data_IF_321682480639
#
_entry.id   IF_321682480639
#
_cell.length_a   1.000
_cell.length_b   1.000
_cell.length_c   1.000
_cell.angle_alpha   90.00
_cell.angle_beta   90.00
_cell.angle_gamma   90.00
#
_symmetry.space_group_name_H-M   'P 1'
#
loop_
_entity.id
_entity.type
_entity.pdbx_description
1 polymer ?
#
# COMPACT_ATOMS: atom_id res chain seq x y z
N UNK A 1 0.56 -46.13 46.08
CA UNK A 1 0.98 -45.50 45.03
C UNK A 1 1.91 -44.07 45.78
N UNK A 2 2.90 -44.23 45.23
CA UNK A 2 3.97 -42.83 45.02
C UNK A 2 3.76 -41.89 44.05
N UNK A 3 3.22 -40.29 44.19
CA UNK A 3 3.09 -39.70 42.80
C UNK A 3 4.38 -39.32 43.02
N UNK A 4 5.50 -39.91 41.47
CA UNK A 4 6.41 -39.38 41.25
C UNK A 4 6.65 -37.85 40.69
N UNK A 5 7.38 -36.75 41.78
CA UNK A 5 7.32 -35.33 40.78
C UNK A 5 8.31 -35.09 39.84
N UNK A 6 8.05 -34.40 38.72
CA UNK A 6 8.02 -34.05 37.75
C UNK A 6 9.70 -33.10 37.88
N UNK A 7 11.28 -33.79 37.31
CA UNK A 7 12.03 -32.44 37.56
C UNK A 7 11.87 -31.44 37.04
N UNK A 8 11.82 -30.14 37.98
CA UNK A 8 12.05 -29.07 37.38
C UNK A 8 13.54 -28.86 36.65
N UNK A 9 13.41 -28.78 35.50
CA UNK A 9 14.63 -28.40 34.76
C UNK A 9 14.93 -27.22 34.83
N UNK A 10 15.88 -26.97 35.18
CA UNK A 10 16.44 -25.38 35.81
C UNK A 10 15.97 -24.30 34.97
N UNK A 11 15.33 -23.53 34.88
CA UNK A 11 15.33 -22.30 33.87
C UNK A 11 16.49 -21.27 33.13
N UNK A 12 17.43 -21.49 34.03
CA UNK A 12 18.64 -20.85 34.46
C UNK A 12 19.17 -21.58 32.58
N UNK A 13 18.96 -23.10 32.24
CA UNK A 13 19.90 -24.06 31.81
C UNK A 13 19.36 -23.81 30.01
N UNK A 14 18.15 -23.58 29.93
CA UNK A 14 17.44 -23.03 28.67
C UNK A 14 17.64 -21.85 28.13
N UNK A 15 18.01 -21.01 29.24
CA UNK A 15 18.33 -19.04 28.51
C UNK A 15 20.01 -19.63 28.37
N UNK A 16 20.83 -20.48 28.71
CA UNK A 16 21.95 -20.57 27.99
C UNK A 16 22.33 -21.29 26.55
N UNK A 17 20.70 -22.49 26.49
CA UNK A 17 21.15 -22.97 25.69
C UNK A 17 20.50 -22.29 24.21
N UNK A 18 19.81 -21.62 24.13
CA UNK A 18 18.60 -21.08 23.19
C UNK A 18 18.85 -19.78 22.80
N UNK A 19 19.38 -18.92 21.96
CA UNK A 19 19.63 -17.70 21.83
C UNK A 19 18.69 -17.17 21.27
N UNK A 20 17.51 -18.18 20.79
CA UNK A 20 16.05 -17.40 20.79
C UNK A 20 15.62 -17.36 22.08
N UNK A 21 15.55 -18.20 22.46
CA UNK A 21 14.89 -17.48 24.36
C UNK A 21 15.28 -16.48 24.87
N UNK A 22 16.74 -16.27 24.46
CA UNK A 22 16.98 -14.46 25.12
C UNK A 22 16.46 -13.57 24.39
N UNK A 23 16.67 -13.97 23.47
CA UNK A 23 16.08 -12.92 22.56
C UNK A 23 14.20 -12.62 22.29
N UNK A 24 13.37 -13.55 22.66
CA UNK A 24 12.27 -13.38 23.18
C UNK A 24 12.11 -12.66 24.89
N UNK A 25 12.57 -12.24 25.44
CA UNK A 25 13.04 -12.37 26.78
C UNK A 25 13.21 -10.90 26.61
N UNK A 26 14.18 -10.53 25.71
CA UNK A 26 14.54 -9.37 25.44
C UNK A 26 13.24 -8.15 24.60
N UNK A 27 12.82 -8.69 24.24
CA UNK A 27 11.49 -8.17 23.14
C UNK A 27 10.46 -8.10 24.54
N UNK A 28 10.05 -9.08 24.91
CA UNK A 28 9.61 -8.54 26.25
C UNK A 28 9.77 -7.64 27.02
N UNK A 29 10.85 -7.34 27.43
CA UNK A 29 11.26 -6.67 28.72
C UNK A 29 11.59 -5.04 27.95
N UNK A 30 11.84 -5.12 26.67
CA UNK A 30 11.73 -3.35 25.82
C UNK A 30 10.34 -2.99 25.53
N UNK A 31 9.34 -4.10 25.04
CA UNK A 31 8.34 -3.82 25.28
C UNK A 31 7.31 -3.10 26.34
N UNK A 32 7.87 -3.64 27.65
CA UNK A 32 6.97 -3.49 28.73
C UNK A 32 7.87 -1.71 29.18
N UNK A 33 8.91 -1.35 29.01
CA UNK A 33 9.93 -0.42 29.44
C UNK A 33 9.06 0.28 28.18
N UNK A 34 8.78 0.49 27.12
CA UNK A 34 8.25 1.35 26.13
C UNK A 34 6.89 1.74 26.58
N UNK A 35 5.61 0.40 26.75
CA UNK A 35 4.84 1.11 27.99
C UNK A 35 4.86 1.77 29.22
N UNK A 36 6.03 1.48 29.70
CA UNK A 36 6.14 2.37 30.85
C UNK A 36 6.31 3.55 30.59
N UNK A 37 7.35 3.71 29.49
CA UNK A 37 7.93 5.15 29.65
C UNK A 37 6.38 5.89 28.64
N UNK A 38 5.65 5.68 27.79
CA UNK A 38 4.99 6.41 27.04
C UNK A 38 3.40 6.65 27.62
N UNK A 39 3.37 5.85 29.35
CA UNK A 39 2.25 6.31 30.26
C UNK A 39 2.24 7.38 31.04
N UNK A 40 3.18 8.18 30.93
CA UNK A 40 3.77 9.22 31.97
C UNK A 40 2.72 10.68 31.02
N UNK A 41 1.71 11.05 31.62
CA UNK A 41 1.43 12.26 31.33
C UNK A 41 1.22 13.19 30.12
N UNK A 42 -0.54 12.72 29.70
CA UNK A 42 -1.15 13.44 28.68
C UNK A 42 -2.27 14.17 29.36
N UNK A 43 -2.46 15.64 29.65
CA UNK A 43 -2.95 16.29 29.42
C UNK A 43 -3.05 17.08 28.33
N UNK A 44 -4.48 17.46 27.76
CA UNK A 44 -5.10 18.01 26.66
C UNK A 44 -4.65 19.56 26.63
N UNK A 45 -4.70 20.11 25.68
CA UNK A 45 -4.56 21.59 25.33
C UNK A 45 -6.00 22.25 24.76
N UNK A 46 -6.67 22.88 25.73
CA UNK A 46 -7.99 23.39 24.96
C UNK A 46 -7.84 24.53 24.66
N UNK A 47 -9.13 25.17 23.91
CA UNK A 47 -9.56 26.61 23.08
C UNK A 47 -8.75 27.51 23.84
N UNK A 48 -8.23 28.84 22.68
CA UNK A 48 -8.42 30.09 22.91
C UNK A 48 -8.25 30.95 21.68
N UNK A 49 -9.85 31.46 21.30
CA UNK A 49 -9.66 32.15 20.49
C UNK A 49 -8.90 33.80 20.47
N UNK A 50 -9.01 34.02 19.68
CA UNK A 50 -8.93 35.68 19.56
C UNK A 50 -9.77 36.25 18.52
N UNK A 51 -10.08 37.70 18.38
CA UNK A 51 -11.06 38.21 17.40
C UNK A 51 -10.18 38.51 16.61
N UNK A 52 -10.50 39.31 15.37
CA UNK A 52 -10.21 40.66 14.74
C UNK A 52 -11.57 40.55 13.45
N UNK A 53 -12.26 41.86 14.04
CA UNK A 53 -13.04 42.14 13.23
C UNK A 53 -12.50 43.10 11.71
N UNK A 54 -13.21 43.26 10.43
CA UNK A 54 -13.37 44.73 10.39
C UNK A 54 -12.83 45.26 9.01
N UNK A 55 -13.86 44.97 8.16
CA UNK A 55 -13.86 46.18 6.87
C UNK A 55 -13.30 46.41 5.60
N UNK A 56 -13.32 46.48 4.42
CA UNK A 56 -14.65 47.13 3.79
C UNK A 56 -13.89 47.32 2.16
N UNK A 57 -14.55 47.25 1.44
CA UNK A 57 -14.65 47.74 0.23
C UNK A 57 -13.37 47.31 -1.50
N UNK A 58 -14.11 46.66 -2.34
CA UNK A 58 -14.48 47.27 -3.78
C UNK A 58 -13.14 47.49 -4.54
N UNK A 59 -13.18 46.85 -5.63
CA UNK A 59 -12.63 47.23 -6.55
C UNK A 59 -12.41 46.12 -7.82
N UNK A 60 -13.51 45.74 -8.51
CA UNK A 60 -13.56 46.07 -10.28
C UNK A 60 -12.53 45.46 -10.68
N UNK A 61 -12.95 44.20 -11.08
CA UNK A 61 -12.49 43.84 -12.85
C UNK A 61 -13.27 43.13 -13.32
N UNK A 62 -13.79 44.12 -15.03
CA UNK A 62 -13.84 43.63 -16.17
C UNK A 62 -13.59 43.65 -16.82
N UNK A 63 -13.66 43.47 -18.09
CA UNK A 63 -12.93 42.00 -18.64
C UNK A 63 -11.99 42.68 -20.14
N UNK A 64 -10.45 41.76 -20.24
CA UNK A 64 -10.14 41.98 -21.64
C UNK A 64 -10.33 40.62 -22.07
N UNK A 65 -10.54 40.56 -23.26
CA UNK A 65 -10.68 39.46 -24.29
C UNK A 65 -9.50 39.53 -25.48
N UNK A 66 -9.66 38.13 -25.94
CA UNK A 66 -9.17 37.71 -27.62
C UNK A 66 -7.38 37.54 -27.80
N UNK A 67 -7.66 36.28 -28.58
CA UNK A 67 -6.29 36.15 -28.98
C UNK A 67 -5.57 34.78 -29.11
N UNK A 68 -6.44 33.69 -29.44
CA UNK A 68 -5.27 32.77 -30.17
C UNK A 68 -4.24 33.06 -31.26
N UNK A 69 -3.21 32.30 -31.27
CA UNK A 69 -3.12 31.23 -32.65
C UNK A 69 -2.37 30.43 -32.82
N UNK A 70 -3.16 28.92 -33.20
CA UNK A 70 -2.00 27.75 -33.37
C UNK A 70 -2.11 28.48 -35.13
N UNK A 71 -1.26 27.60 -35.73
CA UNK A 71 -0.92 26.15 -35.82
C UNK A 71 0.68 26.24 -36.40
N UNK A 72 0.38 24.73 -36.24
CA UNK A 72 1.29 23.74 -37.37
C UNK A 72 2.37 23.02 -37.24
N UNK A 73 3.30 21.90 -37.39
CA UNK A 73 2.77 21.03 -38.28
C UNK A 73 4.15 20.37 -37.90
N UNK A 74 3.91 18.97 -38.47
CA UNK A 74 5.44 17.87 -39.48
C UNK A 74 6.45 17.88 -38.56
N UNK A 75 6.84 16.46 -37.82
CA UNK A 75 7.47 15.63 -39.10
C UNK A 75 7.88 13.91 -38.33
N UNK A 76 7.31 12.82 -39.01
CA UNK A 76 7.42 11.73 -39.20
C UNK A 76 8.84 11.05 -38.62
N UNK A 77 8.69 9.73 -39.03
CA UNK A 77 9.99 8.60 -39.38
C UNK A 77 11.24 8.86 -38.55
N UNK A 78 11.96 7.23 -38.81
CA UNK A 78 11.64 6.13 -39.09
C UNK A 78 12.23 5.15 -37.90
N UNK A 79 11.96 3.79 -38.28
CA UNK A 79 12.15 2.13 -37.77
C UNK A 79 13.68 2.05 -37.35
N UNK A 80 14.00 1.23 -36.37
CA UNK A 80 14.61 0.17 -37.12
C UNK A 80 14.07 -1.34 -35.88
N UNK A 81 13.47 -2.16 -36.97
CA UNK A 81 13.12 -3.51 -36.86
C UNK A 81 13.70 -4.65 -36.04
N UNK A 82 13.16 -5.94 -35.30
CA UNK A 82 14.05 -6.82 -35.20
C UNK A 82 13.46 -7.68 -34.31
N UNK A 83 12.16 -8.87 -34.21
CA UNK A 83 11.70 -9.84 -33.20
C UNK A 83 10.55 -10.09 -33.14
N UNK A 84 9.97 -10.47 -34.93
CA UNK A 84 8.69 -11.48 -34.80
C UNK A 84 8.35 -12.61 -34.21
N UNK A 85 7.57 -12.67 -32.56
CA UNK A 85 7.14 -14.31 -32.64
C UNK A 85 5.67 -14.17 -32.49
N UNK A 86 4.61 -14.08 -33.16
CA UNK A 86 3.05 -14.09 -32.95
C UNK A 86 2.69 -15.73 -32.74
N UNK A 87 2.19 -15.20 -31.46
CA UNK A 87 1.06 -16.36 -30.96
C UNK A 87 0.21 -15.37 -30.32
N UNK A 88 -0.96 -15.21 -30.97
CA UNK A 88 -2.51 -14.60 -30.56
C UNK A 88 -2.87 -15.44 -29.50
N UNK A 89 -2.99 -14.74 -28.26
CA UNK A 89 -4.06 -15.43 -27.10
C UNK A 89 -3.78 -13.89 -26.45
N UNK A 90 -5.39 -14.04 -25.86
CA UNK A 90 -6.42 -12.37 -25.47
C UNK A 90 -4.93 -11.99 -24.68
N UNK A 91 -4.62 -10.66 -25.05
CA UNK A 91 -3.51 -9.55 -24.12
C UNK A 91 -4.25 -9.16 -22.56
N UNK A 92 -3.99 -9.98 -21.91
CA UNK A 92 -3.82 -9.30 -21.04
C UNK A 92 -2.39 -8.41 -20.67
N UNK A 93 -2.65 -6.73 -20.14
CA UNK A 93 -1.79 -5.91 -20.12
C UNK A 93 -0.33 -6.59 -19.44
N UNK A 94 0.52 -7.03 -19.85
CA UNK A 94 2.11 -7.21 -19.36
C UNK A 94 2.59 -6.70 -17.99
N UNK A 95 1.91 -6.85 -16.98
CA UNK A 95 2.62 -6.26 -16.26
C UNK A 95 4.01 -6.12 -15.65
N UNK A 96 4.37 -4.71 -15.92
CA UNK A 96 6.09 -4.65 -15.22
C UNK A 96 6.62 -5.67 -15.09
N UNK A 97 7.87 -6.31 -15.12
CA UNK A 97 8.87 -7.10 -13.91
C UNK A 97 9.07 -6.67 -13.33
N UNK A 98 8.58 -7.11 -11.65
CA UNK A 98 9.10 -7.00 -10.17
C UNK A 98 10.42 -7.75 -10.38
N UNK A 99 10.82 -7.32 -8.84
CA UNK A 99 11.61 -8.16 -8.20
C UNK A 99 11.18 -8.99 -7.05
N UNK A 100 11.02 -10.37 -7.62
CA UNK A 100 10.55 -11.03 -6.44
C UNK A 100 11.67 -11.19 -5.35
N UNK A 101 11.20 -11.15 -3.92
CA UNK A 101 12.55 -10.92 -2.90
C UNK A 101 11.53 -12.57 -1.85
N UNK A 102 12.13 -12.76 -0.61
CA UNK A 102 11.50 -13.86 0.16
C UNK A 102 10.68 -12.81 0.90
N UNK A 103 10.22 -11.67 0.94
CA UNK A 103 9.03 -11.23 1.47
C UNK A 103 8.24 -10.15 1.13
N UNK A 104 8.30 -9.78 -0.19
CA UNK A 104 7.27 -9.26 -1.18
C UNK A 104 7.68 -9.10 -2.73
N UNK A 105 7.20 -7.81 -3.37
CA UNK A 105 7.21 -8.20 -4.14
C UNK A 105 8.30 -6.63 -4.50
N UNK A 106 9.05 -6.67 -5.15
CA UNK A 106 10.23 -4.90 -5.13
C UNK A 106 9.34 -4.27 -6.66
N UNK A 107 8.60 -3.48 -6.36
CA UNK A 107 7.86 -2.53 -7.69
C UNK A 107 8.91 -1.46 -7.81
N UNK A 108 9.44 -1.38 -8.81
CA UNK A 108 9.81 -0.11 -9.46
C UNK A 108 8.73 0.76 -10.39
N UNK A 109 8.97 2.28 -9.69
CA UNK A 109 7.43 3.13 -10.29
C UNK A 109 8.37 3.60 -11.34
N UNK A 110 7.24 3.67 -12.32
CA UNK A 110 7.37 4.09 -13.49
C UNK A 110 6.72 5.67 -13.68
N UNK A 111 7.07 6.30 -14.77
CA UNK A 111 6.22 7.87 -14.97
C UNK A 111 5.12 7.88 -14.87
N UNK A 112 4.42 8.96 -13.96
CA UNK A 112 2.90 8.85 -13.78
C UNK A 112 2.58 7.55 -12.60
N UNK A 113 3.30 6.69 -12.09
CA UNK A 113 3.11 5.67 -11.36
C UNK A 113 2.78 6.51 -9.89
N UNK A 114 2.15 5.89 -9.20
CA UNK A 114 1.92 5.96 -7.86
C UNK A 114 1.81 4.78 -6.72
N UNK A 115 1.84 5.16 -5.12
CA UNK A 115 1.66 3.66 -4.80
C UNK A 115 0.61 2.55 -4.99
N UNK A 116 -0.78 3.39 -5.67
CA UNK A 116 -2.03 2.56 -5.99
C UNK A 116 -1.41 1.91 -7.21
N UNK A 117 -0.85 2.28 -8.07
CA UNK A 117 -0.17 1.54 -9.01
C UNK A 117 0.95 0.39 -8.90
N UNK A 118 1.45 0.85 -8.25
CA UNK A 118 2.29 -0.47 -7.46
C UNK A 118 1.62 -1.72 -6.82
N UNK A 119 0.67 -1.25 -5.79
CA UNK A 119 0.22 -1.88 -4.68
C UNK A 119 -1.18 -2.66 -5.95
N UNK A 120 -1.51 -1.99 -7.23
CA UNK A 120 -2.13 -3.35 -8.16
C UNK A 120 -1.62 -4.19 -8.72
N UNK A 121 -0.33 -3.80 -9.27
CA UNK A 121 0.62 -4.59 -9.63
C UNK A 121 0.72 -5.58 -9.18
N UNK A 122 1.34 -5.24 -7.77
CA UNK A 122 1.42 -6.61 -6.39
C UNK A 122 0.36 -7.19 -6.09
N UNK A 123 -0.48 -6.80 -6.18
CA UNK A 123 -1.59 -7.71 -6.20
C UNK A 123 -1.83 -8.45 -7.46
N UNK A 124 -2.01 -8.32 -8.28
CA UNK A 124 -2.56 -9.07 -9.59
C UNK A 124 -1.02 -10.05 -9.62
N UNK A 125 -0.19 -10.11 -9.70
CA UNK A 125 1.26 -10.82 -9.41
C UNK A 125 0.37 -12.26 -8.40
N UNK A 126 0.53 -11.40 -6.91
CA UNK A 126 0.42 -12.29 -5.65
C UNK A 126 -1.08 -13.16 -6.34
N UNK A 127 -2.29 -12.59 -6.71
CA UNK A 127 -3.20 -13.58 -7.23
C UNK A 127 -3.15 -14.21 -8.01
N UNK A 128 -2.01 -14.30 -9.20
CA UNK A 128 -1.66 -15.18 -9.91
C UNK A 128 -0.99 -16.35 -9.58
N UNK A 129 -0.44 -16.11 -8.36
CA UNK A 129 0.20 -16.98 -7.52
C UNK A 129 -0.02 -18.07 -6.76
N UNK A 130 -1.32 -17.11 -6.00
CA UNK A 130 -2.17 -17.53 -4.74
C UNK A 130 -3.83 -17.41 -5.07
N UNK A 131 -4.21 -18.46 -4.61
CA UNK A 131 -5.84 -18.85 -4.50
C UNK A 131 -6.02 -17.57 -3.35
N UNK A 132 -7.07 -16.95 -3.93
CA UNK A 132 -7.68 -15.54 -2.79
C UNK A 132 -8.71 -16.40 -1.92
N UNK A 133 -9.22 -18.01 -2.44
CA UNK A 133 -10.19 -18.59 -1.69
C UNK A 133 -11.69 -18.11 -2.07
N UNK A 134 -11.89 -16.88 -2.55
CA UNK A 134 -13.12 -16.56 -3.17
C UNK A 134 -12.84 -15.88 -4.70
N UNK A 135 -14.22 -15.49 -5.07
CA UNK A 135 -14.04 -14.85 -6.21
C UNK A 135 -13.91 -13.21 -5.96
N UNK A 136 -12.45 -12.68 -6.70
CA UNK A 136 -11.89 -11.79 -6.66
C UNK A 136 -12.57 -10.38 -7.96
N UNK A 137 -13.94 -10.17 -7.46
CA UNK A 137 -14.37 -8.68 -8.19
C UNK A 137 -13.34 -7.96 -8.42
N UNK A 138 -14.10 -6.46 -9.23
CA UNK A 138 -13.42 -5.53 -8.90
C UNK A 138 -13.18 -4.59 -8.52
N UNK A 139 -14.34 -4.64 -7.18
CA UNK A 139 -14.45 -4.07 -6.20
C UNK A 139 -13.50 -4.44 -5.00
N UNK A 140 -13.43 -5.84 -5.10
CA UNK A 140 -12.52 -6.12 -4.28
C UNK A 140 -11.13 -5.99 -4.62
N UNK A 141 -10.51 -5.99 -6.03
CA UNK A 141 -9.40 -5.18 -6.39
C UNK A 141 -9.10 -3.56 -5.87
N UNK A 142 -10.15 -2.89 -6.06
CA UNK A 142 -10.03 -1.65 -5.36
C UNK A 142 -9.82 -1.59 -3.87
N UNK A 143 -11.03 -2.28 -3.20
CA UNK A 143 -10.89 -2.33 -2.07
C UNK A 143 -9.21 -2.67 -1.72
N UNK A 144 -8.25 -3.51 -2.15
CA UNK A 144 -7.13 -3.97 -1.93
C UNK A 144 -6.06 -3.32 -2.61
N UNK A 145 -6.22 -2.43 -3.25
CA UNK A 145 -5.13 -1.76 -3.80
C UNK A 145 -5.49 0.02 -2.57
N UNK A 146 -6.64 0.40 -2.26
CA UNK A 146 -7.07 1.57 -1.30
C UNK A 146 -6.06 0.65 0.06
N UNK A 147 -6.90 -0.09 0.36
CA UNK A 147 -6.13 -0.81 1.87
C UNK A 147 -4.60 -0.26 1.79
N UNK A 148 -3.66 -1.04 0.75
CA UNK A 148 -2.09 -1.34 0.85
C UNK A 148 -1.86 -0.12 0.60
N UNK A 149 -2.44 1.25 0.10
CA UNK A 149 -2.34 2.54 -0.23
C UNK A 149 -2.19 3.70 0.86
N UNK A 150 -3.18 3.21 2.20
CA UNK A 150 -3.59 3.63 3.23
C UNK A 150 -2.19 3.27 4.01
N UNK A 151 -1.75 1.82 4.28
CA UNK A 151 -0.50 1.40 5.30
C UNK A 151 1.22 1.97 4.44
N UNK A 152 0.86 2.13 3.36
CA UNK A 152 2.50 2.77 2.44
C UNK A 152 2.71 4.38 2.74
N UNK A 153 1.18 4.88 2.35
CA UNK A 153 0.93 6.14 2.31
C UNK A 153 0.39 6.95 0.71
N UNK A 154 0.37 8.21 0.94
CA UNK A 154 -0.36 8.67 -0.65
C UNK A 154 0.91 9.47 -1.23
N UNK A 155 1.95 10.00 -1.12
CA UNK A 155 2.91 10.22 -1.56
C UNK A 155 3.38 9.80 -3.45
N UNK A 156 3.67 11.04 -3.78
CA UNK A 156 4.13 10.58 -5.28
C UNK A 156 5.27 9.97 -4.88
N UNK A 157 5.28 8.90 -6.27
CA UNK A 157 6.94 8.30 -6.35
C UNK A 157 7.84 8.99 -7.54
N UNK A 158 9.05 8.83 -7.56
CA UNK A 158 9.82 9.33 -8.45
C UNK A 158 10.20 8.26 -9.31
N UNK A 159 10.13 8.57 -10.81
CA UNK A 159 10.93 7.26 -11.56
C UNK A 159 12.18 6.48 -11.16
N UNK A 160 12.05 5.21 -11.10
CA UNK A 160 13.23 4.43 -10.91
C UNK A 160 12.76 3.63 -9.18
N UNK A 161 11.78 4.67 -8.35
CA UNK A 161 11.87 4.56 -6.96
C UNK A 161 11.49 2.98 -6.65
N UNK A 162 12.41 2.45 -6.20
CA UNK A 162 11.76 0.95 -5.41
C UNK A 162 11.21 0.94 -3.90
N UNK A 163 9.67 0.61 -4.32
CA UNK A 163 8.99 -0.03 -3.05
C UNK A 163 8.88 -1.37 -2.61
N UNK A 164 8.74 -1.90 -1.73
CA UNK A 164 8.55 -2.80 -1.67
C UNK A 164 7.39 -3.57 -1.14
N UNK A 165 6.15 -4.26 -1.58
CA UNK A 165 5.33 -4.17 -0.75
C UNK A 165 5.14 -6.15 -0.34
N UNK A 166 4.40 -6.40 0.68
CA UNK A 166 4.91 -7.33 1.62
C UNK A 166 4.02 -8.39 1.44
N UNK A 167 4.30 -9.70 1.35
CA UNK A 167 3.28 -10.74 1.55
C UNK A 167 2.38 -10.47 2.19
N UNK A 168 2.89 -10.45 3.35
CA UNK A 168 1.76 -10.61 4.30
C UNK A 168 1.12 -9.18 4.21
N UNK A 169 1.44 -8.25 4.02
CA UNK A 169 0.46 -6.49 3.53
C UNK A 169 -0.98 -7.14 2.54
N UNK A 170 -0.07 -7.72 1.54
CA UNK A 170 -1.20 -8.33 0.46
C UNK A 170 -2.23 -9.44 1.16
N UNK A 171 -1.29 -10.11 1.63
CA UNK A 171 -2.53 -11.36 2.46
C UNK A 171 -3.64 -10.83 3.42
N UNK A 172 -3.13 -9.78 4.02
CA UNK A 172 -3.91 -8.92 5.05
C UNK A 172 -4.84 -8.51 4.05
N UNK A 173 -5.04 -7.59 2.90
CA UNK A 173 -5.92 -6.85 2.02
C UNK A 173 -6.68 -7.96 1.76
N UNK A 174 -6.21 -8.91 1.01
CA UNK A 174 -7.30 -10.15 0.42
C UNK A 174 -8.35 -10.74 1.36
N UNK A 175 -7.56 -10.83 2.62
CA UNK A 175 -7.87 -11.47 3.69
C UNK A 175 -9.39 -10.47 4.30
N UNK A 176 -9.26 -9.32 4.19
CA UNK A 176 -9.91 -8.07 4.52
C UNK A 176 -11.07 -7.96 3.56
N UNK A 177 -10.80 -8.13 2.36
CA UNK A 177 -11.24 -8.15 1.12
C UNK A 177 -12.03 -8.83 0.88
N UNK A 178 -12.10 -9.99 1.52
CA UNK A 178 -13.08 -11.45 1.75
C UNK A 178 -14.33 -11.05 2.40
N UNK A 179 -14.29 -10.04 3.53
CA UNK A 179 -14.78 -9.94 4.73
C UNK A 179 -15.84 -8.77 3.71
N UNK A 180 -16.08 -8.15 2.88
CA UNK A 180 -16.62 -7.47 2.67
C UNK A 180 -18.05 -7.83 2.38
N UNK A 181 -19.43 -6.50 2.66
CA UNK A 181 -20.56 -6.86 2.75
C UNK A 181 -21.11 -6.75 1.22
N UNK A 182 -22.18 -7.07 0.99
CA UNK A 182 -23.44 -6.67 -0.49
C UNK A 182 -23.33 -5.04 -0.20
N UNK A 183 -23.63 -4.48 0.74
CA UNK A 183 -23.58 -3.13 0.48
C UNK A 183 -22.34 -2.03 0.60
N UNK A 184 -20.86 -3.00 0.86
CA UNK A 184 -19.80 -2.27 0.61
C UNK A 184 -19.27 -2.04 -0.86
N UNK A 185 -19.18 -3.95 -1.45
CA UNK A 185 -19.29 -4.11 -2.64
C UNK A 185 -19.92 -2.73 -3.58
N UNK A 186 -21.70 -2.51 -3.14
CA UNK A 186 -22.02 -2.02 -4.50
C UNK A 186 -21.97 -0.52 -4.13
N UNK A 187 -21.23 -0.11 -2.80
CA UNK A 187 -20.58 0.98 -2.89
C UNK A 187 -19.05 1.38 -3.56
N UNK A 188 -18.21 0.27 -3.66
CA UNK A 188 -17.34 0.26 -4.61
C UNK A 188 -17.72 -0.11 -6.01
N UNK A 189 -18.50 -0.38 -6.29
CA UNK A 189 -19.47 -0.35 -7.98
C UNK A 189 -18.90 0.72 -8.37
N UNK A 190 -18.68 2.24 -8.05
CA UNK A 190 -19.10 3.18 -8.55
C UNK A 190 -17.47 3.73 -8.66
N UNK A 191 -16.63 2.94 -8.39
CA UNK A 191 -14.90 3.01 -8.81
C UNK A 191 -14.34 2.24 -9.81
N UNK A 192 -15.12 0.90 -10.02
CA UNK A 192 -14.91 -0.11 -11.19
C UNK A 192 -14.35 0.28 -12.26
N UNK A 193 -15.36 1.49 -12.94
CA UNK A 193 -15.04 2.20 -14.16
C UNK A 193 -13.15 2.91 -14.27
N UNK A 194 -12.73 2.80 -12.58
CA UNK A 194 -11.00 3.14 -13.13
C UNK A 194 -10.02 1.89 -13.18
N UNK A 195 -10.63 0.93 -13.53
CA UNK A 195 -9.92 -0.31 -13.62
C UNK A 195 -9.84 -0.91 -15.23
N UNK A 196 -10.14 0.01 -16.12
CA UNK A 196 -10.36 -0.05 -17.50
C UNK A 196 -8.84 0.42 -18.29
#
# INVERSE_FOLDING_TARGET
MADEGQPQEGFADRIKESPRTVSAIIIILIVAAAIYAFSGDQQQPGDSQQETAGQQATGELTPSDTASPAPADSSEADVMEGGEIVEQNEETPAVPAAERTGQGYVEVAQAGDGITHLARRATTRWLSENQAGFTVTDEHRIYIEDYIQNRLGNQGLEVGEQMTISFDLISEAVSSAQQLSDSQLQHLSQYTSALQ
#
